data_IF_497122729527
#
_entry.id   IF_497122729527
#
_cell.length_a   1.000
_cell.length_b   1.000
_cell.length_c   1.000
_cell.angle_alpha   90.00
_cell.angle_beta   90.00
_cell.angle_gamma   90.00
#
_symmetry.space_group_name_H-M   'P 1'
#
loop_
_entity.id
_entity.type
_entity.pdbx_description
1 polymer ?
#
# COMPACT_ATOMS: atom_id res chain seq x y z
N UNK A 1 -90.69 -28.54 19.83
CA UNK A 1 -90.42 -28.23 18.60
C UNK A 1 -88.94 -27.27 18.62
N UNK A 2 -87.83 -27.93 19.57
CA UNK A 2 -86.92 -26.56 19.88
C UNK A 2 -85.73 -27.73 19.43
N UNK A 3 -85.61 -28.39 19.14
CA UNK A 3 -84.49 -29.34 18.92
C UNK A 3 -83.54 -28.94 17.46
N UNK A 4 -84.27 -28.39 15.95
CA UNK A 4 -83.18 -28.10 15.10
C UNK A 4 -82.21 -27.45 14.67
N UNK A 5 -82.56 -26.43 15.56
CA UNK A 5 -81.71 -25.22 15.77
C UNK A 5 -80.55 -25.29 16.60
N UNK A 6 -80.31 -26.46 17.27
CA UNK A 6 -79.05 -26.30 18.22
C UNK A 6 -78.15 -27.57 17.28
N UNK A 7 -78.82 -28.34 16.72
CA UNK A 7 -78.02 -29.35 15.22
C UNK A 7 -77.91 -28.54 14.60
N UNK A 8 -78.14 -27.55 13.86
CA UNK A 8 -77.31 -26.68 12.70
C UNK A 8 -76.50 -25.50 13.06
N UNK A 9 -76.37 -25.44 14.44
CA UNK A 9 -74.94 -24.63 14.89
C UNK A 9 -74.10 -25.15 15.75
N UNK A 10 -74.25 -26.83 15.80
CA UNK A 10 -73.06 -27.62 16.29
C UNK A 10 -72.52 -28.03 14.65
N UNK A 11 -73.59 -27.75 13.25
CA UNK A 11 -72.66 -28.65 12.38
C UNK A 11 -71.99 -27.08 11.65
N UNK A 12 -72.49 -25.95 12.12
CA UNK A 12 -71.70 -24.90 11.25
C UNK A 12 -69.94 -24.34 12.32
N UNK A 13 -70.09 -24.91 13.37
CA UNK A 13 -69.03 -25.18 14.45
C UNK A 13 -67.51 -26.46 14.04
N UNK A 14 -68.10 -27.06 13.50
CA UNK A 14 -67.08 -28.17 12.77
C UNK A 14 -66.49 -27.81 11.32
N UNK A 15 -66.79 -26.74 10.60
CA UNK A 15 -66.44 -26.45 9.55
C UNK A 15 -64.94 -25.58 9.68
N UNK A 16 -64.35 -25.17 10.71
CA UNK A 16 -63.22 -24.32 10.74
C UNK A 16 -62.16 -25.20 10.06
N UNK A 17 -62.52 -25.64 8.94
CA UNK A 17 -60.65 -26.11 8.59
C UNK A 17 -60.05 -25.32 8.32
N UNK A 18 -58.66 -25.32 9.37
CA UNK A 18 -57.87 -24.95 9.42
C UNK A 18 -56.86 -25.39 8.26
N UNK A 19 -56.74 -24.39 7.33
CA UNK A 19 -55.93 -24.83 5.69
C UNK A 19 -54.37 -24.83 6.69
N UNK A 20 -53.76 -26.38 6.59
CA UNK A 20 -52.31 -26.38 7.16
C UNK A 20 -51.50 -26.74 6.04
N UNK A 21 -50.77 -25.80 5.63
CA UNK A 21 -49.36 -25.53 4.81
C UNK A 21 -48.45 -26.94 5.12
N UNK A 22 -48.23 -27.64 4.73
CA UNK A 22 -46.99 -28.87 5.02
C UNK A 22 -46.11 -28.91 3.73
N UNK A 23 -44.91 -28.73 3.77
CA UNK A 23 -44.20 -28.91 2.78
C UNK A 23 -42.94 -29.59 3.22
N UNK A 24 -42.87 -30.41 2.10
CA UNK A 24 -41.65 -32.37 3.22
C UNK A 24 -40.93 -32.07 1.38
N UNK A 25 -39.70 -32.49 1.80
CA UNK A 25 -38.83 -33.32 0.91
C UNK A 25 -37.38 -33.61 0.80
N UNK A 26 -36.61 -33.71 0.02
CA UNK A 26 -35.20 -34.00 0.07
C UNK A 26 -34.21 -33.19 -0.72
N UNK A 27 -32.89 -32.45 -0.08
CA UNK A 27 -32.09 -31.76 -1.00
C UNK A 27 -30.76 -33.13 -1.14
N UNK A 28 -30.60 -32.63 -2.57
CA UNK A 28 -29.39 -33.30 -2.88
C UNK A 28 -28.83 -32.63 -3.38
N UNK A 29 -27.28 -33.07 -3.34
CA UNK A 29 -26.50 -32.45 -4.66
C UNK A 29 -26.76 -32.66 -6.36
N UNK A 30 -25.70 -32.11 -7.30
CA UNK A 30 -25.67 -32.62 -8.52
C UNK A 30 -25.75 -34.29 -8.72
N UNK A 31 -24.77 -34.75 -7.77
CA UNK A 31 -24.89 -36.49 -8.17
C UNK A 31 -25.72 -37.53 -7.31
N UNK A 32 -26.78 -36.78 -6.87
CA UNK A 32 -27.53 -37.32 -5.78
C UNK A 32 -27.45 -37.81 -4.26
N UNK A 33 -26.27 -37.31 -3.93
CA UNK A 33 -25.76 -37.46 -2.24
C UNK A 33 -26.95 -36.19 -1.66
N UNK A 34 -27.33 -36.31 -0.61
CA UNK A 34 -27.70 -35.86 0.28
C UNK A 34 -27.45 -35.02 1.05
N UNK A 35 -27.97 -33.26 1.23
CA UNK A 35 -27.29 -32.58 1.74
C UNK A 35 -27.44 -32.13 2.87
N UNK A 36 -26.84 -31.93 3.76
CA UNK A 36 -26.70 -31.79 5.26
C UNK A 36 -26.74 -30.29 5.64
N UNK A 37 -27.94 -30.18 6.83
CA UNK A 37 -27.49 -28.68 7.44
C UNK A 37 -27.63 -27.56 6.24
N UNK A 38 -28.82 -27.60 5.20
CA UNK A 38 -29.35 -27.02 4.49
C UNK A 38 -30.70 -25.68 4.92
N UNK A 39 -30.27 -24.59 5.16
CA UNK A 39 -31.49 -24.17 5.62
C UNK A 39 -32.68 -23.95 4.66
N UNK A 40 -34.13 -24.31 5.07
CA UNK A 40 -35.09 -24.27 4.05
C UNK A 40 -35.69 -23.44 4.63
N UNK A 41 -36.52 -22.45 4.12
CA UNK A 41 -37.01 -20.99 4.66
C UNK A 41 -38.40 -20.84 3.29
N UNK A 42 -39.41 -20.99 4.56
CA UNK A 42 -40.52 -20.38 3.73
C UNK A 42 -40.67 -18.97 3.89
N UNK A 43 -41.32 -18.06 2.93
CA UNK A 43 -41.20 -16.92 2.99
C UNK A 43 -42.60 -16.31 2.18
N UNK A 44 -42.99 -15.05 2.59
CA UNK A 44 -44.21 -14.60 1.89
C UNK A 44 -43.63 -12.84 2.07
N UNK A 45 -43.59 -12.15 0.67
CA UNK A 45 -42.61 -11.20 0.65
C UNK A 45 -41.44 -11.09 1.33
N UNK A 46 -41.01 -10.29 2.09
CA UNK A 46 -40.18 -9.79 3.17
C UNK A 46 -40.42 -10.73 4.53
N UNK A 47 -41.42 -11.14 4.95
CA UNK A 47 -41.73 -12.05 6.09
C UNK A 47 -41.31 -13.32 6.07
N UNK A 48 -40.54 -13.81 6.90
CA UNK A 48 -40.21 -15.28 7.16
C UNK A 48 -41.53 -16.29 8.23
N UNK A 49 -42.24 -16.46 7.33
CA UNK A 49 -43.26 -17.46 8.29
C UNK A 49 -42.63 -19.01 9.09
N UNK A 50 -41.51 -19.51 8.24
CA UNK A 50 -41.09 -20.57 9.02
C UNK A 50 -40.09 -20.93 8.70
N UNK A 51 -39.03 -21.65 9.49
CA UNK A 51 -37.69 -22.10 8.29
C UNK A 51 -37.53 -23.47 9.79
N UNK A 52 -36.43 -24.71 8.91
CA UNK A 52 -36.20 -25.61 9.32
C UNK A 52 -34.50 -25.86 8.43
N UNK A 53 -33.97 -26.83 8.77
CA UNK A 53 -32.55 -27.21 8.40
C UNK A 53 -33.02 -28.98 7.74
N UNK A 54 -32.05 -29.21 6.88
CA UNK A 54 -32.38 -30.56 6.45
C UNK A 54 -31.31 -31.35 7.27
N UNK A 55 -32.00 -32.71 7.86
CA UNK A 55 -31.62 -33.87 7.89
C UNK A 55 -30.17 -34.50 7.87
N UNK A 56 -29.69 -35.56 8.19
CA UNK A 56 -28.13 -36.31 7.47
C UNK A 56 -28.56 -37.02 6.33
N UNK A 57 -30.01 -37.19 6.50
CA UNK A 57 -30.55 -37.56 4.70
C UNK A 57 -30.75 -36.85 3.83
N UNK A 58 -30.54 -35.22 4.31
CA UNK A 58 -31.11 -34.27 3.19
C UNK A 58 -32.47 -34.24 3.63
N UNK A 59 -33.25 -34.80 3.82
CA UNK A 59 -34.87 -34.75 4.46
C UNK A 59 -35.03 -33.36 5.43
N UNK A 60 -36.26 -32.84 4.85
CA UNK A 60 -36.81 -31.70 5.35
C UNK A 60 -38.46 -31.32 5.81
N UNK A 61 -39.07 -30.94 6.45
CA UNK A 61 -40.34 -30.93 6.86
C UNK A 61 -40.49 -29.40 7.15
N UNK A 62 -41.59 -28.60 6.78
CA UNK A 62 -42.40 -27.25 7.21
C UNK A 62 -43.44 -27.62 7.69
N UNK A 63 -44.41 -27.44 8.43
CA UNK A 63 -45.58 -27.13 8.88
C UNK A 63 -46.10 -25.69 9.51
N UNK A 64 -46.70 -25.36 8.64
CA UNK A 64 -47.62 -23.95 9.35
C UNK A 64 -48.67 -24.55 9.21
N UNK A 65 -49.42 -23.75 10.97
CA UNK A 65 -50.75 -23.98 10.93
C UNK A 65 -51.39 -22.70 11.21
N UNK A 66 -50.99 -21.55 11.18
CA UNK A 66 -51.42 -20.44 10.90
C UNK A 66 -52.25 -19.86 9.70
N UNK A 67 -53.22 -19.04 9.59
CA UNK A 67 -53.32 -18.41 8.28
C UNK A 67 -52.58 -18.15 7.44
N UNK A 68 -52.14 -18.59 6.55
CA UNK A 68 -50.97 -18.31 5.60
C UNK A 68 -51.22 -17.41 4.33
N UNK A 69 -50.94 -16.63 3.68
CA UNK A 69 -50.51 -16.11 2.40
C UNK A 69 -50.82 -17.31 1.11
N UNK A 70 -51.67 -16.85 -0.01
CA UNK A 70 -51.97 -17.55 -0.93
C UNK A 70 -50.13 -18.17 -1.20
N UNK A 71 -49.55 -17.03 -1.78
CA UNK A 71 -48.75 -17.03 -2.22
C UNK A 71 -46.98 -17.23 -1.42
N UNK A 72 -46.26 -18.23 -1.79
CA UNK A 72 -45.21 -18.58 -0.57
C UNK A 72 -44.20 -18.67 -1.27
N UNK A 73 -42.49 -18.37 -0.96
CA UNK A 73 -41.62 -18.71 -1.52
C UNK A 73 -40.94 -19.51 -0.64
N UNK A 74 -40.33 -20.76 -0.69
CA UNK A 74 -39.42 -21.38 -0.30
C UNK A 74 -37.78 -21.44 -1.02
N UNK A 75 -37.03 -21.30 -0.06
CA UNK A 75 -35.86 -20.99 -0.47
C UNK A 75 -34.84 -21.54 0.54
N UNK A 76 -33.94 -22.72 -0.67
CA UNK A 76 -32.69 -23.46 0.64
C UNK A 76 -31.23 -22.85 0.40
N UNK A 77 -31.21 -22.20 1.36
CA UNK A 77 -29.67 -21.73 1.51
C UNK A 77 -28.46 -22.39 2.46
N UNK A 78 -26.85 -22.47 1.37
CA UNK A 78 -26.07 -23.27 2.15
C UNK A 78 -24.83 -23.11 2.00
N UNK A 79 -23.62 -22.87 2.38
CA UNK A 79 -22.95 -21.97 2.40
C UNK A 79 -21.99 -22.43 1.05
N UNK A 80 -21.71 -23.92 0.81
CA UNK A 80 -21.20 -24.78 -0.18
C UNK A 80 -21.69 -24.82 -1.29
N UNK A 81 -23.46 -24.37 -1.75
CA UNK A 81 -24.07 -24.43 -2.45
C UNK A 81 -24.75 -23.10 -2.84
N UNK A 82 -25.23 -22.98 -4.38
CA UNK A 82 -25.80 -21.88 -5.10
C UNK A 82 -27.13 -22.50 -4.59
N UNK A 83 -27.96 -20.97 -3.91
CA UNK A 83 -29.07 -20.74 -3.59
C UNK A 83 -30.19 -20.74 -4.28
N UNK A 84 -31.21 -21.85 -4.34
CA UNK A 84 -32.50 -21.99 -5.02
C UNK A 84 -33.50 -22.38 -4.12
N UNK A 85 -34.88 -21.44 -4.54
CA UNK A 85 -35.65 -21.13 -4.56
C UNK A 85 -36.86 -21.66 -5.38
N UNK A 86 -38.41 -21.51 -5.00
CA UNK A 86 -39.51 -22.09 -5.60
C UNK A 86 -40.80 -21.52 -5.17
N UNK A 87 -42.20 -21.78 -5.96
CA UNK A 87 -42.89 -20.85 -5.59
C UNK A 87 -43.63 -22.44 -4.75
N UNK A 88 -44.21 -21.86 -3.70
CA UNK A 88 -45.28 -23.01 -3.16
C UNK A 88 -46.83 -21.82 -2.49
N UNK A 89 -48.14 -23.03 -2.91
CA UNK A 89 -49.60 -22.28 -2.51
C UNK A 89 -49.76 -23.05 -1.55
N UNK A 90 -50.33 -22.31 -0.92
CA UNK A 90 -51.20 -22.62 0.35
C UNK A 90 -52.41 -23.16 0.03
N UNK A 91 -52.25 -24.55 -1.05
CA UNK A 91 -53.85 -25.24 -1.03
C UNK A 91 -54.44 -25.93 0.42
N UNK A 92 -53.77 -25.95 1.34
CA UNK A 92 -54.49 -26.77 2.25
C UNK A 92 -53.73 -28.85 2.35
N UNK A 93 -52.83 -28.99 1.13
CA UNK A 93 -52.43 -30.26 1.12
C UNK A 93 -50.88 -30.49 1.31
N UNK A 94 -50.70 -30.98 1.42
CA UNK A 94 -49.24 -31.78 1.82
C UNK A 94 -48.43 -31.88 0.25
N UNK A 95 -47.53 -30.97 0.44
CA UNK A 95 -46.83 -30.50 -0.68
C UNK A 95 -45.39 -31.12 -0.69
N UNK A 96 -44.72 -32.12 -1.89
CA UNK A 96 -43.07 -32.56 -1.77
C UNK A 96 -42.59 -32.05 -2.63
N UNK A 97 -41.58 -31.59 -2.41
CA UNK A 97 -40.35 -30.82 -3.39
C UNK A 97 -39.05 -31.00 -3.24
N UNK A 98 -38.60 -32.41 -3.77
CA UNK A 98 -37.18 -32.79 -3.49
C UNK A 98 -36.15 -31.52 -4.72
N UNK A 99 -35.07 -30.97 -3.96
CA UNK A 99 -34.73 -30.17 -4.89
C UNK A 99 -32.78 -30.65 -4.99
N UNK A 100 -31.86 -30.07 -6.06
CA UNK A 100 -30.72 -30.56 -6.25
C UNK A 100 -30.27 -29.44 -6.38
N UNK A 101 -29.29 -28.90 -5.83
CA UNK A 101 -28.36 -27.92 -5.52
C UNK A 101 -27.11 -27.97 -6.14
N UNK A 102 -27.03 -27.07 -6.52
CA UNK A 102 -25.71 -26.90 -7.25
C UNK A 102 -24.06 -26.65 -6.75
N UNK A 103 -23.63 -26.88 -6.34
CA UNK A 103 -21.89 -26.70 -5.64
C UNK A 103 -22.01 -25.12 -6.04
N UNK A 104 -21.47 -24.05 -5.19
CA UNK A 104 -21.13 -22.73 -5.07
C UNK A 104 -19.75 -22.89 -5.24
N UNK A 105 -19.10 -22.54 -6.45
CA UNK A 105 -17.83 -21.89 -6.27
C UNK A 105 -17.13 -20.47 -5.55
N UNK A 106 -16.96 -21.14 -4.81
CA UNK A 106 -16.53 -19.93 -3.38
C UNK A 106 -15.00 -19.30 -3.77
N UNK A 107 -14.57 -18.56 -5.17
CA UNK A 107 -13.73 -18.07 -5.25
C UNK A 107 -12.97 -16.99 -3.84
N UNK A 108 -11.83 -17.45 -3.23
CA UNK A 108 -11.77 -17.15 -2.23
C UNK A 108 -11.26 -15.57 -2.74
N UNK A 109 -11.31 -14.20 -2.61
CA UNK A 109 -10.95 -13.49 -2.61
C UNK A 109 -9.10 -13.12 -2.05
N UNK A 110 -8.49 -12.96 -2.70
CA UNK A 110 -7.15 -12.83 -2.29
C UNK A 110 -7.11 -12.01 -1.64
N UNK A 111 -6.90 -12.20 -0.44
CA UNK A 111 -6.34 -11.03 0.48
C UNK A 111 -5.39 -10.81 0.45
N UNK A 112 -5.44 -9.36 -0.29
CA UNK A 112 -3.46 -8.64 -0.46
C UNK A 112 -3.66 -7.77 0.58
N UNK A 113 -2.58 -8.45 1.80
CA UNK A 113 -2.04 -7.55 2.56
C UNK A 113 -1.29 -6.55 1.73
N UNK A 114 -2.23 -5.41 1.96
CA UNK A 114 -1.04 -4.33 2.06
C UNK A 114 -0.10 -3.91 2.77
N UNK A 115 1.36 -3.75 2.69
CA UNK A 115 1.46 -3.65 4.01
C UNK A 115 1.75 -2.14 4.50
N UNK A 116 1.69 -2.27 5.68
CA UNK A 116 1.64 -1.15 6.01
C UNK A 116 2.52 -0.26 5.98
N UNK A 117 2.04 1.39 5.21
CA UNK A 117 2.66 2.39 4.51
C UNK A 117 4.30 3.29 5.61
N UNK A 118 3.18 2.77 7.10
CA UNK A 118 4.22 3.14 8.40
C UNK A 118 4.19 2.52 9.07
N UNK A 119 5.34 2.10 9.95
CA UNK A 119 5.50 1.20 11.20
C UNK A 119 6.35 1.85 12.27
N UNK A 120 6.44 1.83 13.17
CA UNK A 120 7.31 2.17 14.41
C UNK A 120 7.87 1.06 14.86
N UNK A 121 9.42 0.96 15.43
CA UNK A 121 10.18 -0.08 16.09
C UNK A 121 10.97 0.73 16.85
N UNK A 122 10.96 0.63 18.38
CA UNK A 122 11.25 1.43 19.28
C UNK A 122 11.48 2.94 18.63
N UNK A 123 12.97 3.73 18.34
CA UNK A 123 13.09 5.20 18.58
C UNK A 123 12.99 4.97 16.75
N UNK A 124 13.08 3.76 15.98
CA UNK A 124 12.77 4.30 14.47
C UNK A 124 11.66 4.20 13.63
N UNK A 125 11.31 4.86 13.42
CA UNK A 125 10.02 4.96 12.07
C UNK A 125 10.09 4.80 10.73
N UNK A 126 9.87 3.40 10.40
CA UNK A 126 10.01 3.08 8.83
C UNK A 126 8.95 3.81 8.26
N UNK A 127 9.13 3.95 6.99
CA UNK A 127 8.02 4.33 5.61
C UNK A 127 8.76 3.64 4.43
N UNK A 128 7.34 3.00 3.98
CA UNK A 128 7.52 2.54 2.97
C UNK A 128 7.59 2.78 1.96
N UNK A 129 8.07 3.59 1.06
CA UNK A 129 8.72 4.46 0.19
C UNK A 129 7.33 4.54 -0.89
N UNK A 130 7.49 3.04 -1.63
CA UNK A 130 6.63 2.64 -2.44
C UNK A 130 5.15 3.43 -2.49
N UNK A 131 4.35 3.10 -1.64
CA UNK A 131 3.33 3.70 -0.66
C UNK A 131 3.14 5.24 -1.09
N UNK A 132 4.06 5.87 -1.10
CA UNK A 132 4.12 7.35 -1.30
C UNK A 132 4.53 8.28 -2.21
N UNK A 133 5.18 7.32 -3.08
CA UNK A 133 5.15 7.91 -4.37
C UNK A 133 4.29 8.41 -5.41
N UNK A 134 4.10 9.11 -6.40
CA UNK A 134 3.55 9.52 -7.04
C UNK A 134 3.80 9.56 -8.48
N UNK A 135 3.30 9.11 -9.91
CA UNK A 135 3.62 9.01 -10.95
C UNK A 135 4.66 9.96 -11.83
N UNK A 136 5.04 10.86 -10.90
CA UNK A 136 6.16 11.78 -11.37
C UNK A 136 7.93 12.49 -10.65
N UNK A 137 7.29 11.32 -9.56
CA UNK A 137 8.63 11.04 -8.71
C UNK A 137 9.67 9.85 -9.32
N UNK A 138 10.93 10.58 -9.87
CA UNK A 138 11.76 9.54 -10.30
C UNK A 138 13.00 9.72 -9.16
N UNK A 139 13.72 10.83 -8.20
CA UNK A 139 14.66 10.17 -7.34
C UNK A 139 14.10 10.02 -6.25
N UNK A 140 14.84 9.92 -5.73
CA UNK A 140 14.75 9.63 -3.79
C UNK A 140 14.77 10.88 -2.99
N UNK A 141 14.86 12.54 -3.58
CA UNK A 141 14.48 13.14 -3.58
C UNK A 141 13.04 13.82 -3.05
N UNK A 142 12.83 13.06 -4.66
CA UNK A 142 10.89 13.29 -4.68
C UNK A 142 10.20 12.73 -4.14
N UNK A 143 10.65 11.14 -3.88
CA UNK A 143 10.14 10.28 -2.70
C UNK A 143 10.09 10.79 -1.38
N UNK A 144 11.53 11.42 -0.84
CA UNK A 144 11.28 12.31 0.56
C UNK A 144 10.50 13.10 0.62
N UNK A 145 9.97 14.24 0.05
CA UNK A 145 8.81 14.98 -0.19
C UNK A 145 7.78 14.47 0.14
N UNK A 146 7.52 13.41 -0.19
CA UNK A 146 6.03 12.96 0.44
C UNK A 146 6.03 12.26 1.52
N UNK A 147 6.90 11.95 2.15
CA UNK A 147 7.03 11.54 3.21
C UNK A 147 6.04 12.46 4.56
N UNK A 148 5.66 12.21 5.69
CA UNK A 148 4.87 12.67 6.21
C UNK A 148 5.66 12.78 7.27
N UNK A 149 6.14 14.45 8.16
CA UNK A 149 6.96 15.26 8.45
C UNK A 149 8.61 15.39 8.18
N UNK A 150 9.03 15.02 6.55
CA UNK A 150 10.06 14.52 6.36
C UNK A 150 9.86 16.34 5.27
N UNK A 151 10.94 17.08 5.36
CA UNK A 151 11.05 18.41 4.67
C UNK A 151 12.62 18.41 4.08
N UNK A 152 12.32 18.56 2.49
CA UNK A 152 13.70 18.79 2.01
C UNK A 152 13.88 20.32 1.42
N UNK A 153 14.64 21.06 1.49
CA UNK A 153 14.52 22.27 1.82
C UNK A 153 15.19 23.07 -0.13
N UNK A 154 15.31 23.92 -0.72
CA UNK A 154 15.63 24.31 -1.73
C UNK A 154 17.16 23.86 -2.12
N UNK A 155 18.24 23.57 -1.32
CA UNK A 155 19.16 23.30 -1.18
C UNK A 155 19.55 21.68 -0.71
N UNK A 156 18.66 21.11 -0.98
CA UNK A 156 18.53 19.61 -0.55
C UNK A 156 18.41 19.33 0.94
N UNK A 157 18.72 20.01 1.56
CA UNK A 157 19.13 20.26 3.20
C UNK A 157 17.56 19.35 3.51
N UNK A 158 17.40 18.09 4.62
CA UNK A 158 16.59 16.99 4.84
C UNK A 158 16.57 17.57 6.73
N UNK A 159 15.36 18.03 7.20
CA UNK A 159 14.87 18.27 8.01
C UNK A 159 13.77 17.08 8.68
N UNK A 160 13.56 16.73 9.60
CA UNK A 160 12.48 15.60 9.99
C UNK A 160 11.62 16.49 11.47
N UNK A 161 10.51 17.17 11.46
CA UNK A 161 9.58 17.72 12.25
C UNK A 161 10.10 18.92 12.70
N UNK A 162 10.89 19.95 11.52
CA UNK A 162 11.49 20.74 12.09
C UNK A 162 12.51 20.92 12.13
N UNK A 163 13.26 19.99 12.75
CA UNK A 163 14.53 19.03 12.78
C UNK A 163 15.52 18.81 11.87
N UNK A 164 16.73 19.73 11.35
CA UNK A 164 17.83 18.86 10.40
C UNK A 164 18.16 17.30 10.97
N UNK A 165 18.68 16.72 9.98
CA UNK A 165 19.45 15.41 9.98
C UNK A 165 20.58 15.61 10.49
N UNK A 166 21.28 14.45 11.49
CA UNK A 166 22.77 14.71 11.99
C UNK A 166 23.63 14.18 10.59
N UNK A 167 23.12 12.70 10.78
CA UNK A 167 23.62 11.80 9.92
C UNK A 167 22.84 11.20 9.02
N UNK A 168 23.02 10.72 7.76
CA UNK A 168 22.57 10.46 6.16
C UNK A 168 22.87 8.46 5.99
N UNK A 169 22.40 7.83 6.04
CA UNK A 169 22.89 6.39 5.69
C UNK A 169 22.01 5.77 4.85
N UNK A 170 22.55 5.24 4.20
CA UNK A 170 22.58 3.75 3.25
C UNK A 170 23.24 2.39 4.00
N UNK A 171 21.85 1.79 3.55
CA UNK A 171 22.01 0.07 4.00
C UNK A 171 22.40 0.48 5.27
N UNK A 172 22.69 1.43 6.53
CA UNK A 172 23.53 1.47 7.49
C UNK A 172 25.03 2.09 7.14
N UNK A 173 25.25 2.60 6.06
CA UNK A 173 26.67 3.25 6.17
C UNK A 173 26.51 4.43 5.86
N UNK A 174 27.31 5.41 6.60
CA UNK A 174 27.31 6.49 6.10
C UNK A 174 28.58 6.81 4.75
N UNK A 175 27.95 7.21 3.54
CA UNK A 175 29.21 6.61 2.72
C UNK A 175 29.28 8.57 2.25
N UNK A 176 28.43 9.47 2.06
CA UNK A 176 28.74 10.94 1.70
C UNK A 176 28.94 11.95 2.91
N UNK A 177 28.15 11.62 4.31
CA UNK A 177 28.20 12.35 5.56
C UNK A 177 27.47 13.74 4.77
N UNK A 178 27.90 15.34 5.23
CA UNK A 178 26.58 16.22 4.79
C UNK A 178 26.28 16.12 3.49
N UNK A 179 27.21 15.76 2.42
CA UNK A 179 27.21 15.63 1.25
C UNK A 179 25.97 14.52 0.49
N UNK A 180 25.04 14.28 0.92
CA UNK A 180 23.76 13.39 0.77
C UNK A 180 23.31 13.79 -0.03
N UNK A 181 23.32 14.91 -1.07
CA UNK A 181 22.56 15.45 -2.31
C UNK A 181 22.89 14.85 -3.39
N UNK A 182 23.86 14.21 -3.56
CA UNK A 182 24.71 12.95 -4.62
C UNK A 182 23.66 11.80 -4.62
N UNK A 183 23.59 11.22 -3.21
CA UNK A 183 22.31 10.13 -3.49
C UNK A 183 21.55 10.57 -3.32
N UNK A 184 20.55 11.74 -2.62
CA UNK A 184 19.20 11.87 -2.92
C UNK A 184 18.50 12.09 -4.59
N UNK A 185 19.70 12.74 -5.05
CA UNK A 185 19.17 13.24 -6.67
C UNK A 185 19.20 12.27 -7.69
N UNK A 186 20.33 10.95 -7.34
CA UNK A 186 20.87 10.43 -8.54
C UNK A 186 20.56 8.53 -8.06
N UNK A 187 20.09 8.67 -6.64
CA UNK A 187 19.41 7.57 -6.45
C UNK A 187 17.80 7.39 -7.04
N UNK A 188 17.19 6.26 -7.87
CA UNK A 188 16.00 6.50 -8.45
C UNK A 188 15.07 5.98 -7.00
N UNK A 189 13.80 6.16 -7.51
CA UNK A 189 12.92 6.51 -5.90
C UNK A 189 12.32 4.95 -5.91
N UNK A 190 12.26 3.83 -7.27
CA UNK A 190 11.93 2.37 -7.17
C UNK A 190 13.13 1.91 -6.66
N UNK A 191 14.18 2.37 -6.74
CA UNK A 191 15.15 0.94 -5.71
C UNK A 191 15.15 1.50 -4.42
N UNK A 192 14.54 2.08 -3.53
CA UNK A 192 14.68 2.29 -2.30
C UNK A 192 13.01 1.79 -2.03
N UNK A 193 13.27 1.00 -0.89
CA UNK A 193 12.26 -0.02 -0.03
C UNK A 193 11.48 0.99 1.14
N UNK A 194 12.66 1.14 2.06
CA UNK A 194 12.09 1.75 3.15
C UNK A 194 12.49 2.59 3.45
N UNK A 195 12.52 3.98 4.01
CA UNK A 195 13.03 5.18 4.68
C UNK A 195 12.90 5.02 6.45
N UNK A 196 14.35 4.89 6.86
CA UNK A 196 14.06 4.84 8.15
C UNK A 196 14.19 6.01 8.87
N UNK A 197 13.77 6.29 9.79
CA UNK A 197 13.87 7.86 10.17
C UNK A 197 14.34 7.39 11.83
N UNK A 198 15.63 7.68 12.40
CA UNK A 198 15.81 7.13 14.15
C UNK A 198 15.45 8.63 14.71
N UNK A 199 15.07 8.93 15.87
CA UNK A 199 14.57 9.75 16.34
C UNK A 199 15.73 9.38 17.51
N UNK A 200 15.75 10.79 18.65
CA UNK A 200 17.01 10.09 19.85
C UNK A 200 18.09 9.48 19.06
N UNK A 201 19.11 10.17 18.16
CA UNK A 201 20.09 9.23 17.52
C UNK A 201 21.38 9.78 18.50
N UNK A 202 21.94 9.29 18.46
CA UNK A 202 23.40 9.57 19.08
C UNK A 202 24.70 8.97 18.32
N UNK A 203 25.71 10.32 17.91
CA UNK A 203 26.56 9.57 16.90
C UNK A 203 28.01 8.81 17.86
N UNK A 204 27.65 8.67 19.48
CA UNK A 204 28.46 7.96 19.89
C UNK A 204 27.55 6.83 20.66
N UNK A 205 28.59 5.53 21.12
CA UNK A 205 27.72 4.47 21.69
C UNK A 205 27.57 4.73 23.08
N UNK A 206 28.56 5.23 24.12
CA UNK A 206 28.47 6.00 24.93
C UNK A 206 27.47 6.51 25.54
N UNK A 207 26.89 7.20 25.01
CA UNK A 207 25.99 8.90 25.08
C UNK A 207 24.40 7.90 24.94
N UNK A 208 23.91 6.87 24.95
CA UNK A 208 22.77 5.80 24.59
C UNK A 208 22.01 6.05 25.49
N UNK A 209 22.57 6.53 26.96
CA UNK A 209 21.19 6.59 27.83
C UNK A 209 21.20 8.02 28.46
N UNK A 210 21.42 9.02 27.36
CA UNK A 210 21.16 10.18 27.69
C UNK A 210 19.97 10.70 26.56
N UNK A 211 19.13 11.65 26.56
CA UNK A 211 18.55 11.81 25.58
C UNK A 211 18.80 12.59 24.48
N UNK A 212 18.46 12.55 23.53
CA UNK A 212 19.16 12.67 22.38
C UNK A 212 17.86 13.97 21.44
N UNK A 213 18.50 14.61 20.91
CA UNK A 213 17.39 15.31 20.20
C UNK A 213 18.12 15.18 18.16
N UNK A 214 18.63 14.49 18.33
CA UNK A 214 19.23 14.30 17.18
C UNK A 214 18.01 12.99 16.30
N UNK A 215 18.78 13.50 14.81
CA UNK A 215 17.51 12.82 13.93
C UNK A 215 18.58 12.04 12.91
N UNK A 216 18.57 10.96 12.81
CA UNK A 216 19.07 10.07 11.50
C UNK A 216 18.67 9.47 10.65
N UNK A 217 18.82 9.89 9.73
CA UNK A 217 18.20 8.95 8.09
C UNK A 217 18.81 7.65 7.43
N UNK A 218 18.30 6.45 7.70
CA UNK A 218 18.39 5.37 7.22
C UNK A 218 17.88 5.31 5.14
N UNK A 219 18.69 4.84 4.59
CA UNK A 219 18.27 4.48 3.26
C UNK A 219 18.03 3.05 3.45
N UNK A 220 17.01 1.84 3.36
CA UNK A 220 17.08 0.81 2.46
C UNK A 220 16.72 0.67 1.18
N UNK A 221 17.79 0.08 0.33
CA UNK A 221 17.51 -0.07 -0.80
C UNK A 221 16.70 -1.59 -1.62
N UNK A 222 16.06 -1.65 -2.91
CA UNK A 222 15.36 -2.64 -3.55
C UNK A 222 16.40 -3.97 -3.23
N UNK A 223 16.26 -5.01 -3.66
CA UNK A 223 16.86 -6.41 -3.89
C UNK A 223 17.47 -5.77 -5.22
N UNK A 224 16.82 -5.29 -6.73
CA UNK A 224 17.16 -5.13 -7.51
C UNK A 224 18.40 -3.87 -7.41
N UNK A 225 18.33 -2.97 -6.66
CA UNK A 225 19.54 -1.95 -6.26
C UNK A 225 21.20 -2.72 -6.04
N UNK A 226 20.66 -3.94 -4.99
CA UNK A 226 21.72 -4.22 -4.08
C UNK A 226 22.88 -5.47 -4.98
N UNK A 227 23.98 -4.62 -4.81
CA UNK A 227 24.76 -5.83 -5.45
C UNK A 227 24.89 -5.61 -7.48
N UNK A 228 24.28 -4.67 -7.46
CA UNK A 228 24.43 -4.49 -8.93
C UNK A 228 24.69 -2.65 -9.32
N UNK A 229 25.60 -2.94 -9.97
CA UNK A 229 25.70 -1.29 -10.22
C UNK A 229 24.82 -0.80 -11.37
N UNK A 230 24.49 0.38 -11.24
CA UNK A 230 23.34 1.07 -11.37
C UNK A 230 23.84 2.56 -11.67
N UNK A 231 23.49 3.37 -12.75
CA UNK A 231 23.73 4.86 -12.78
C UNK A 231 22.47 5.86 -13.24
N UNK A 232 22.68 6.99 -13.22
CA UNK A 232 21.88 8.07 -13.98
C UNK A 232 22.57 8.71 -15.07
N UNK A 233 21.97 9.29 -16.06
CA UNK A 233 22.27 9.92 -16.79
C UNK A 233 21.40 11.40 -17.07
N UNK A 234 22.24 12.44 -16.67
CA UNK A 234 21.27 13.41 -16.48
C UNK A 234 22.17 15.03 -18.01
N UNK A 235 21.41 15.08 -18.99
CA UNK A 235 21.47 15.95 -19.84
C UNK A 235 20.32 16.70 -20.23
N UNK A 236 21.35 18.02 -20.67
CA UNK A 236 19.97 19.10 -20.99
C UNK A 236 20.94 20.05 -21.34
N UNK A 237 19.92 20.68 -22.30
CA UNK A 237 20.23 22.11 -23.73
C UNK A 237 19.27 22.88 -23.48
N UNK A 238 20.22 24.23 -23.66
CA UNK A 238 19.11 25.27 -23.75
C UNK A 238 19.20 26.01 -24.34
N UNK A 239 18.65 27.83 -24.68
CA UNK A 239 18.80 28.64 -25.61
C UNK A 239 18.75 29.61 -24.67
N UNK A 240 19.24 30.93 -24.58
CA UNK A 240 19.13 32.01 -23.68
C UNK A 240 19.21 32.93 -24.38
N UNK A 241 18.05 34.19 -24.65
CA UNK A 241 17.97 35.38 -25.57
C UNK A 241 18.98 36.28 -25.32
N UNK A 242 19.10 36.72 -24.12
CA UNK A 242 20.38 37.20 -23.90
C UNK A 242 21.90 36.49 -23.52
N UNK A 243 22.97 37.13 -23.91
CA UNK A 243 24.42 37.07 -23.66
C UNK A 243 24.98 36.12 -24.62
N UNK A 244 26.50 36.57 -24.44
CA UNK A 244 27.71 35.62 -25.53
C UNK A 244 27.02 34.46 -25.53
N UNK A 245 26.68 33.40 -24.51
CA UNK A 245 27.09 32.26 -24.43
C UNK A 245 25.40 31.79 -24.39
N UNK A 246 24.94 31.94 -25.38
CA UNK A 246 23.51 32.05 -26.00
C UNK A 246 22.65 30.59 -26.00
N UNK A 247 23.99 29.42 -26.05
CA UNK A 247 23.43 27.81 -25.90
C UNK A 247 24.07 27.27 -24.31
N UNK A 248 23.08 26.77 -23.62
CA UNK A 248 23.07 26.25 -22.63
C UNK A 248 23.26 24.66 -22.54
N UNK A 249 24.81 23.95 -22.00
CA UNK A 249 24.63 22.65 -22.34
C UNK A 249 24.76 22.21 -20.45
N UNK A 250 24.18 20.84 -20.83
CA UNK A 250 24.68 20.06 -18.96
C UNK A 250 24.66 18.51 -19.60
N UNK A 251 25.86 17.80 -18.82
CA UNK A 251 26.36 16.93 -19.19
C UNK A 251 26.60 15.93 -17.40
N UNK A 252 25.71 15.27 -17.10
CA UNK A 252 25.99 14.11 -16.26
C UNK A 252 26.04 13.09 -15.89
N UNK A 253 27.21 12.08 -15.27
CA UNK A 253 26.97 10.79 -15.23
C UNK A 253 27.40 10.20 -14.09
N UNK A 254 26.66 9.47 -13.19
CA UNK A 254 26.91 9.04 -11.86
C UNK A 254 26.49 7.44 -12.13
N UNK A 255 27.52 7.07 -11.59
CA UNK A 255 27.56 5.04 -11.29
C UNK A 255 27.70 4.80 -9.71
N UNK A 256 26.52 4.22 -9.23
CA UNK A 256 26.63 3.61 -7.83
C UNK A 256 26.64 2.66 -8.06
N UNK A 257 27.01 1.96 -6.80
CA UNK A 257 26.76 0.25 -6.34
C UNK A 257 27.07 0.14 -4.76
N UNK A 258 26.02 -0.35 -4.26
CA UNK A 258 26.05 -0.58 -3.07
C UNK A 258 26.07 -2.54 -2.82
N UNK A 259 26.75 -2.50 -1.79
CA UNK A 259 26.60 -4.14 -1.13
C UNK A 259 26.48 -3.85 0.33
N UNK A 260 26.94 -5.21 0.71
CA UNK A 260 27.08 -5.07 2.57
C UNK A 260 28.33 -4.72 2.87
N UNK A 261 29.05 -4.59 2.10
CA UNK A 261 30.78 -4.47 2.91
C UNK A 261 30.99 -3.44 1.94
N UNK A 262 30.60 -3.21 0.65
CA UNK A 262 31.26 -1.74 -0.17
C UNK A 262 30.22 -1.23 -1.10
N UNK A 263 30.41 0.28 -0.34
CA UNK A 263 29.41 1.02 -1.28
C UNK A 263 30.75 2.02 -2.14
N UNK A 264 29.65 2.63 -3.47
CA UNK A 264 30.30 3.18 -4.22
C UNK A 264 29.66 4.40 -4.56
N UNK A 265 29.77 5.39 -4.94
CA UNK A 265 29.11 6.51 -5.85
C UNK A 265 30.25 7.16 -6.96
N UNK A 266 30.35 7.34 -7.80
CA UNK A 266 31.30 7.95 -9.02
C UNK A 266 29.99 8.75 -9.31
N UNK A 267 30.49 10.19 -9.62
CA UNK A 267 30.12 11.21 -10.45
C UNK A 267 30.90 12.00 -11.14
N UNK A 268 30.25 12.35 -12.21
CA UNK A 268 31.17 13.14 -13.19
C UNK A 268 29.93 14.28 -13.83
N UNK A 269 30.52 15.48 -13.75
CA UNK A 269 29.15 16.18 -14.34
C UNK A 269 29.64 17.65 -14.69
N UNK A 270 29.49 18.04 -16.18
CA UNK A 270 30.09 19.11 -16.57
C UNK A 270 29.12 19.99 -17.47
N UNK A 271 29.20 20.97 -17.64
CA UNK A 271 28.39 22.29 -18.45
C UNK A 271 28.37 23.33 -18.35
N UNK A 272 27.90 24.67 -19.19
CA UNK A 272 27.84 25.81 -19.04
C UNK A 272 26.51 26.40 -17.98
N UNK A 273 25.77 25.44 -17.41
CA UNK A 273 24.43 25.75 -16.64
C UNK A 273 25.07 26.31 -15.14
N UNK A 274 24.81 27.52 -14.92
CA UNK A 274 25.26 27.97 -13.44
C UNK A 274 24.40 27.01 -12.24
N UNK A 275 25.94 26.64 -11.59
CA UNK A 275 25.11 26.20 -9.98
C UNK A 275 24.58 24.47 -10.12
N UNK A 276 24.81 24.18 -11.64
CA UNK A 276 24.84 22.60 -11.87
C UNK A 276 25.37 21.54 -11.18
N UNK A 277 26.86 21.49 -11.05
CA UNK A 277 27.48 20.77 -10.29
C UNK A 277 27.51 20.68 -8.82
N UNK A 278 27.42 21.85 -8.61
CA UNK A 278 27.28 23.08 -7.28
C UNK A 278 26.45 21.92 -6.15
N UNK A 279 25.24 22.01 -6.60
CA UNK A 279 24.54 21.95 -6.08
C UNK A 279 24.08 20.31 -5.19
N UNK A 280 25.08 18.96 -6.10
CA UNK A 280 24.96 17.72 -5.12
C UNK A 280 26.25 17.63 -4.46
N UNK A 281 27.30 18.91 -4.10
CA UNK A 281 28.57 18.68 -3.35
C UNK A 281 27.95 19.92 -2.16
N UNK A 282 26.78 20.26 -1.53
CA UNK A 282 26.30 20.88 -0.78
C UNK A 282 26.76 20.01 0.64
N UNK A 283 27.58 20.65 1.38
CA UNK A 283 27.46 20.05 2.64
C UNK A 283 26.88 20.48 3.99
N UNK A 284 25.75 20.02 4.28
CA UNK A 284 24.53 19.64 5.50
C UNK A 284 24.77 19.75 6.56
N UNK A 285 25.88 19.08 7.28
CA UNK A 285 26.61 19.13 8.51
C UNK A 285 27.24 20.14 9.01
N UNK A 286 27.34 21.12 8.03
CA UNK A 286 28.30 22.41 8.50
C UNK A 286 29.79 22.06 8.79
N UNK A 287 29.98 21.25 8.16
CA UNK A 287 31.84 20.94 8.19
C UNK A 287 32.08 21.84 7.78
N UNK A 288 32.37 23.20 7.84
CA UNK A 288 33.01 24.21 6.97
C UNK A 288 34.63 24.63 6.48
N UNK A 289 35.35 23.61 6.13
CA UNK A 289 36.31 23.39 5.68
C UNK A 289 37.26 22.17 6.04
N UNK A 290 36.45 21.06 5.25
CA UNK A 290 37.46 19.96 5.31
C UNK A 290 36.74 19.77 3.69
N UNK A 291 35.97 20.26 3.00
CA UNK A 291 35.61 20.26 1.64
C UNK A 291 36.67 20.62 0.93
N UNK A 292 37.76 21.96 0.88
CA UNK A 292 39.17 22.09 0.42
C UNK A 292 40.07 21.08 -0.10
N UNK A 293 40.29 20.12 0.93
CA UNK A 293 41.39 19.33 1.40
C UNK A 293 41.11 18.34 0.50
N UNK A 294 40.30 17.64 0.64
CA UNK A 294 39.89 16.22 -0.05
C UNK A 294 39.77 16.34 -1.64
N UNK A 295 39.67 17.64 -2.20
CA UNK A 295 39.26 17.78 -3.80
C UNK A 295 40.30 17.98 -4.88
N UNK A 296 41.86 18.15 -3.79
CA UNK A 296 43.09 18.08 -4.84
C UNK A 296 43.70 16.86 -5.49
N UNK A 297 43.18 16.18 -5.82
CA UNK A 297 43.45 14.69 -6.29
C UNK A 297 43.44 15.42 -7.96
N UNK A 298 43.04 16.36 -8.45
CA UNK A 298 42.49 16.95 -9.60
C UNK A 298 43.06 18.28 -9.90
N UNK A 299 43.93 18.85 -9.27
CA UNK A 299 44.22 20.60 -9.58
C UNK A 299 43.61 21.20 -8.98
N UNK A 300 44.10 22.11 -8.00
CA UNK A 300 42.93 23.01 -7.20
C UNK A 300 42.23 23.66 -8.43
N UNK A 301 41.20 24.00 -7.58
CA UNK A 301 40.06 24.82 -8.13
C UNK A 301 40.23 25.52 -6.90
N UNK A 302 40.59 27.16 -6.43
CA UNK A 302 40.23 27.77 -5.55
C UNK A 302 39.34 28.03 -5.44
N UNK A 303 38.18 27.58 -4.27
CA UNK A 303 36.72 28.36 -4.58
C UNK A 303 36.43 29.46 -3.90
N UNK A 304 37.58 30.53 -4.00
CA UNK A 304 37.25 31.96 -4.01
C UNK A 304 35.57 32.72 -4.57
N UNK A 305 34.72 33.28 -3.70
CA UNK A 305 33.80 33.35 -4.32
C UNK A 305 33.85 34.32 -5.06
N UNK A 306 33.19 33.97 -5.87
CA UNK A 306 33.12 34.84 -7.45
C UNK A 306 33.02 36.10 -6.95
N UNK A 307 33.27 37.58 -7.70
CA UNK A 307 33.59 38.91 -7.45
C UNK A 307 31.93 38.93 -7.77
N UNK A 308 31.22 39.69 -7.65
CA UNK A 308 29.43 40.19 -7.95
C UNK A 308 29.84 40.72 -9.17
N UNK A 309 28.98 40.39 -10.67
CA UNK A 309 29.05 41.50 -11.57
C UNK A 309 29.25 40.96 -12.86
N UNK A 310 30.20 39.94 -13.45
CA UNK A 310 30.90 39.21 -14.48
C UNK A 310 30.23 37.99 -14.79
N UNK A 311 29.37 36.86 -14.45
CA UNK A 311 28.97 35.71 -14.59
C UNK A 311 28.19 34.97 -15.41
N UNK A 312 28.32 35.66 -16.51
CA UNK A 312 27.43 34.94 -17.85
C UNK A 312 28.32 33.27 -18.47
N UNK A 313 29.53 33.23 -17.52
CA UNK A 313 30.24 32.23 -18.35
C UNK A 313 31.09 31.51 -17.27
N UNK A 314 30.02 30.50 -17.11
CA UNK A 314 30.91 29.57 -15.66
C UNK A 314 30.90 28.49 -16.50
N UNK A 315 31.94 27.15 -17.43
CA UNK A 315 32.19 26.03 -17.84
C UNK A 315 32.46 25.35 -16.42
N UNK A 316 31.53 24.83 -15.76
CA UNK A 316 31.89 23.96 -14.25
C UNK A 316 32.13 22.51 -14.73
N UNK A 317 32.69 21.82 -13.88
CA UNK A 317 32.90 20.44 -14.01
C UNK A 317 32.92 19.71 -12.43
N UNK A 318 32.76 18.53 -12.39
CA UNK A 318 32.56 18.22 -11.31
C UNK A 318 32.96 16.63 -11.54
N UNK A 319 34.19 15.97 -10.91
CA UNK A 319 34.68 14.77 -10.66
C UNK A 319 34.49 14.30 -9.34
N UNK A 320 33.59 12.98 -8.91
CA UNK A 320 33.58 12.38 -7.28
C UNK A 320 33.97 11.43 -7.14
N UNK A 321 34.74 10.58 -6.72
CA UNK A 321 34.53 9.27 -6.34
C UNK A 321 34.41 9.16 -4.73
N UNK A 322 33.18 8.85 -4.26
CA UNK A 322 33.61 8.01 -3.03
C UNK A 322 33.12 6.54 -2.74
N UNK A 323 33.75 6.23 -1.69
CA UNK A 323 33.74 4.56 -1.10
C UNK A 323 34.32 4.72 0.33
N UNK A 324 33.35 3.46 0.66
CA UNK A 324 33.78 2.76 1.81
C UNK A 324 33.30 1.10 1.85
N UNK A 325 34.36 0.75 2.45
CA UNK A 325 34.94 -0.55 2.86
C UNK A 325 34.05 -1.04 4.24
#
# INVERSE_FOLDING_TARGET
MRQPLTLIFFLIFALSVTAQVKVTGHVTDLNGKPVTDVIVKLTSGRLTIAYTTTEAKGGYAISVTEKTPKEMMLSFNHIGYERESLAVTADGKEQRHDISLAPKDIALREVTVKPNPLWQRGDTLNHNLAQFLGKGDVTLEDGLKRLPGVEVGSSGGISYMGRPISQFNIEGMDLLGGKYNLATRNIPADYVTNVQIVRNHHSRKVEKDEPSNEVSMNIKLARKAKFKPFGQEETGAGYMEDGDDRFQGLLGLTGMMFTNKFQTICSVKGGNYKGFARADMYDHFGGSDVSTRATSLFGGFDGGAPPQGEYLYQRNGMATLNGIL
#
